data_IF_062087034826
#
_entry.id   IF_062087034826
#
_cell.length_a   1.000
_cell.length_b   1.000
_cell.length_c   1.000
_cell.angle_alpha   90.00
_cell.angle_beta   90.00
_cell.angle_gamma   90.00
#
_symmetry.space_group_name_H-M   'P 1'
#
loop_
_entity.id
_entity.type
_entity.pdbx_description
1 polymer ?
#
# COMPACT_ATOMS: atom_id res chain seq x y z
N UNK A 1 5.90 3.64 -7.36
CA UNK A 1 6.25 3.98 -5.88
C UNK A 1 6.07 2.96 -5.08
N UNK A 2 5.70 3.46 -3.52
CA UNK A 2 5.43 2.54 -2.58
C UNK A 2 4.09 3.07 -1.49
N UNK A 3 3.03 2.17 -1.53
CA UNK A 3 1.83 2.19 -0.77
C UNK A 3 2.49 1.56 0.49
N UNK A 4 2.01 2.22 1.53
CA UNK A 4 2.15 1.78 2.75
C UNK A 4 0.77 1.46 3.48
N UNK A 5 0.75 0.18 3.55
CA UNK A 5 -0.78 -0.74 4.53
C UNK A 5 -0.52 -0.94 5.82
N UNK A 6 -1.12 -0.16 7.09
CA UNK A 6 -1.03 -0.30 8.33
C UNK A 6 -1.37 0.94 8.70
N UNK A 7 -1.75 0.81 10.40
CA UNK A 7 -1.97 1.36 11.42
C UNK A 7 -2.89 1.02 12.83
N UNK A 8 -2.18 0.47 13.40
CA UNK A 8 -3.44 0.35 14.77
C UNK A 8 -3.89 -0.50 14.58
N UNK A 9 -3.74 -2.11 15.17
CA UNK A 9 -4.30 -3.15 15.75
C UNK A 9 -3.29 -3.71 16.41
N UNK A 10 -2.41 -4.03 17.54
CA UNK A 10 -2.01 -5.53 18.37
C UNK A 10 -2.28 -6.50 17.76
N UNK A 11 -1.22 -6.62 16.86
CA UNK A 11 0.02 -8.30 16.47
C UNK A 11 0.73 -7.38 15.92
N UNK A 12 1.87 -7.81 16.70
CA UNK A 12 3.09 -7.92 15.95
C UNK A 12 3.39 -8.75 15.13
N UNK A 13 3.35 -8.31 13.78
CA UNK A 13 3.80 -9.42 13.03
C UNK A 13 5.50 -9.66 13.00
N UNK A 14 5.49 -10.35 13.81
CA UNK A 14 6.92 -11.24 14.04
C UNK A 14 7.35 -11.77 12.47
N UNK A 15 7.54 -10.95 10.98
CA UNK A 15 8.03 -11.69 10.07
C UNK A 15 9.45 -10.85 9.87
N UNK A 16 10.54 -11.49 10.16
CA UNK A 16 12.21 -12.12 9.44
C UNK A 16 12.47 -11.10 8.61
N UNK A 17 13.30 -9.51 8.74
CA UNK A 17 13.81 -8.83 8.30
C UNK A 17 15.06 -9.98 7.26
N UNK A 18 14.72 -10.52 6.20
CA UNK A 18 16.12 -11.19 5.65
C UNK A 18 17.01 -10.39 4.98
N UNK A 19 17.97 -10.35 6.21
CA UNK A 19 19.28 -9.28 5.28
C UNK A 19 19.88 -9.60 3.79
N UNK A 20 20.12 -9.75 2.70
CA UNK A 20 20.56 -9.96 1.29
C UNK A 20 21.82 -10.76 1.41
N UNK A 21 22.19 -11.10 2.66
CA UNK A 21 23.30 -12.30 3.16
C UNK A 21 23.08 -13.45 3.40
N UNK A 22 21.67 -13.69 3.57
CA UNK A 22 20.89 -15.18 4.13
C UNK A 22 21.47 -15.62 5.73
N UNK A 23 22.44 -14.47 6.08
CA UNK A 23 22.46 -15.06 7.91
C UNK A 23 21.06 -14.37 8.81
N UNK A 24 20.20 -15.21 9.61
CA UNK A 24 19.49 -14.86 10.21
C UNK A 24 20.22 -14.13 11.09
N UNK A 25 20.42 -12.83 11.10
CA UNK A 25 20.42 -11.39 12.29
C UNK A 25 18.96 -11.67 12.89
N UNK A 26 18.94 -12.65 14.42
CA UNK A 26 18.27 -11.90 15.45
C UNK A 26 18.29 -11.21 16.12
N UNK A 27 17.80 -9.83 15.53
CA UNK A 27 18.20 -8.73 16.25
C UNK A 27 16.36 -8.58 16.98
N UNK A 28 16.80 -9.27 18.18
CA UNK A 28 15.46 -9.30 19.28
C UNK A 28 15.22 -7.73 19.61
N UNK A 29 15.43 -7.25 19.17
CA UNK A 29 14.24 -5.36 19.71
C UNK A 29 13.04 -5.72 19.37
N UNK A 30 12.17 -6.10 19.76
CA UNK A 30 11.11 -6.31 20.28
C UNK A 30 10.73 -5.33 19.88
N UNK A 31 9.92 -4.58 19.09
CA UNK A 31 9.26 -3.28 18.78
C UNK A 31 8.60 -3.02 19.81
N UNK A 32 8.78 -1.70 20.02
CA UNK A 32 7.43 -0.75 21.20
C UNK A 32 6.52 -1.20 20.94
N UNK A 33 5.77 -1.82 22.55
CA UNK A 33 3.98 -1.95 22.22
C UNK A 33 3.16 -1.12 21.15
N UNK A 34 3.87 0.12 21.07
CA UNK A 34 3.50 0.95 20.51
C UNK A 34 3.60 1.24 18.87
N UNK A 35 4.42 -0.11 18.63
CA UNK A 35 5.33 -0.26 17.38
C UNK A 35 4.17 -0.19 16.09
N UNK A 36 4.02 0.67 15.07
CA UNK A 36 3.21 0.59 14.01
C UNK A 36 3.60 -0.31 12.55
N UNK A 37 3.61 -1.44 12.56
CA UNK A 37 4.16 -2.33 11.46
C UNK A 37 3.04 -1.56 10.12
N UNK A 38 4.10 -1.60 9.34
CA UNK A 38 3.33 -1.06 7.92
C UNK A 38 3.93 -2.42 6.85
N UNK A 39 2.42 -2.72 6.04
CA UNK A 39 3.02 -3.61 4.99
C UNK A 39 3.54 -2.24 4.01
N UNK A 40 4.86 -2.87 3.07
CA UNK A 40 5.07 -1.77 1.81
C UNK A 40 4.74 -2.96 0.76
N UNK A 41 3.91 -2.20 -0.06
CA UNK A 41 3.70 -2.72 -1.28
C UNK A 41 4.72 -2.12 -2.11
N UNK A 42 5.38 -2.55 -3.17
CA UNK A 42 5.98 -1.75 -4.18
C UNK A 42 5.61 -2.09 -6.17
N UNK A 43 4.81 -0.82 -6.26
CA UNK A 43 4.53 -0.48 -7.67
C UNK A 43 5.45 0.02 -8.42
N UNK A 44 5.68 -0.42 -9.77
CA UNK A 44 6.24 0.08 -10.48
C UNK A 44 6.51 1.62 -11.20
N UNK A 45 4.83 1.67 -10.85
CA UNK A 45 4.02 3.09 -11.62
C UNK A 45 3.73 4.27 -10.65
N UNK A 46 4.49 5.17 -10.42
CA UNK A 46 4.61 6.06 -9.07
C UNK A 46 3.04 7.02 -8.94
N UNK A 47 2.67 7.52 -10.24
CA UNK A 47 0.69 7.72 -10.26
C UNK A 47 0.42 6.34 -9.31
N UNK A 48 0.58 5.44 -9.68
CA UNK A 48 -0.85 3.85 -9.36
C UNK A 48 -0.21 4.09 -8.11
N UNK A 49 0.93 4.57 -7.18
CA UNK A 49 0.96 4.71 -5.94
C UNK A 49 -0.30 5.05 -4.71
N UNK A 50 -0.76 6.33 -5.61
CA UNK A 50 -1.39 7.34 -5.54
C UNK A 50 -3.03 6.11 -5.33
N UNK A 51 -3.35 5.97 -4.43
CA UNK A 51 -4.55 5.05 -3.75
C UNK A 51 -5.49 5.50 -2.48
N UNK A 52 -6.54 5.61 -1.94
CA UNK A 52 -7.63 6.18 -1.10
C UNK A 52 -7.70 4.79 -0.35
N UNK A 53 -7.67 4.73 0.95
CA UNK A 53 -8.27 3.67 1.62
C UNK A 53 -9.68 4.54 2.74
N UNK A 54 -10.36 3.83 2.42
CA UNK A 54 -12.14 4.17 3.01
C UNK A 54 -13.02 3.36 3.22
N UNK A 55 -13.05 2.92 4.97
CA UNK A 55 -14.00 2.01 5.26
C UNK A 55 -13.73 0.39 4.79
N UNK A 56 -12.87 0.40 5.11
CA UNK A 56 -12.02 -1.57 4.19
C UNK A 56 -12.47 -1.22 2.95
N UNK A 57 -12.53 -0.27 1.71
CA UNK A 57 -12.05 -0.82 0.54
C UNK A 57 -10.50 0.44 0.00
N UNK A 58 -10.38 0.17 -0.52
CA UNK A 58 -9.15 0.47 -1.65
C UNK A 58 -10.09 1.25 -3.22
N UNK A 59 -9.74 2.66 -3.10
CA UNK A 59 -10.05 3.13 -4.56
C UNK A 59 -8.47 3.21 -5.09
N UNK A 60 -8.53 2.62 -6.50
CA UNK A 60 -7.44 3.07 -7.06
C UNK A 60 -7.56 3.31 -8.33
N UNK A 61 -6.42 3.79 -9.15
CA UNK A 61 -6.12 3.96 -10.45
C UNK A 61 -7.12 2.41 -11.33
N UNK A 62 -7.52 2.98 -12.60
CA UNK A 62 -7.85 1.64 -13.17
C UNK A 62 -6.86 0.57 -13.77
N UNK A 63 -7.19 -0.52 -13.90
CA UNK A 63 -6.34 -1.25 -14.50
C UNK A 63 -5.91 -1.65 -15.80
N UNK A 64 -6.32 -0.56 -16.56
CA UNK A 64 -5.94 -0.27 -18.22
C UNK A 64 -5.02 1.16 -17.69
N UNK A 65 -4.95 1.82 -17.37
CA UNK A 65 -4.06 2.99 -17.10
C UNK A 65 -2.48 2.41 -16.40
N UNK A 66 -2.32 1.29 -15.39
CA UNK A 66 -1.22 0.46 -14.80
C UNK A 66 -1.62 -0.63 -14.57
N UNK A 67 -1.53 -1.45 -15.65
CA UNK A 67 -1.89 -3.19 -15.74
C UNK A 67 -0.74 -3.76 -14.54
N UNK A 68 0.25 -3.09 -14.46
CA UNK A 68 1.49 -4.15 -13.78
C UNK A 68 1.60 -3.89 -12.19
N UNK A 69 1.14 -2.45 -12.15
CA UNK A 69 0.71 -2.04 -10.82
C UNK A 69 -0.32 -2.80 -10.11
N UNK A 70 -1.72 -2.51 -10.46
CA UNK A 70 -2.75 -3.60 -10.75
C UNK A 70 -2.76 -4.59 -10.17
N UNK A 71 -1.86 -5.39 -10.94
CA UNK A 71 -1.51 -7.58 -11.08
C UNK A 71 -0.94 -7.38 -9.62
N UNK A 72 0.33 -6.23 -8.60
CA UNK A 72 0.87 -6.14 -7.84
C UNK A 72 0.10 -6.02 -6.81
N UNK A 73 -0.92 -5.12 -6.95
CA UNK A 73 -1.42 -4.70 -5.65
C UNK A 73 -2.52 -5.55 -5.38
N UNK A 74 -3.21 -6.01 -6.43
CA UNK A 74 -4.26 -7.47 -6.20
C UNK A 74 -3.59 -8.13 -5.39
N UNK A 75 -2.55 -8.63 -5.81
CA UNK A 75 -1.57 -9.93 -5.44
C UNK A 75 -1.30 -9.17 -3.76
N UNK A 76 -0.99 -8.30 -3.73
CA UNK A 76 -0.30 -8.23 -1.76
C UNK A 76 -1.66 -7.80 -1.46
N UNK A 77 -2.82 -7.33 -1.68
CA UNK A 77 -3.68 -6.73 -0.96
C UNK A 77 -4.46 -8.05 -0.14
N UNK A 78 -5.11 -7.78 1.12
CA UNK A 78 -5.89 -8.43 1.42
C UNK A 78 -7.21 -8.95 0.82
N UNK A 79 -7.55 -10.31 0.77
CA UNK A 79 -9.02 -10.40 -0.47
C UNK A 79 -10.05 -9.92 0.50
N UNK A 80 -10.01 -9.72 1.90
CA UNK A 80 -11.25 -8.96 2.63
C UNK A 80 -11.60 -7.78 2.48
N UNK A 81 -10.59 -6.54 1.56
CA UNK A 81 -10.95 -5.04 1.35
C UNK A 81 -11.25 -5.21 0.12
N UNK A 82 -11.86 -4.60 -0.25
CA UNK A 82 -12.84 -4.08 -1.35
C UNK A 82 -12.02 -3.20 -1.86
N UNK A 83 -11.96 -3.54 -3.28
CA UNK A 83 -11.17 -2.33 -4.56
C UNK A 83 -12.33 -1.97 -5.20
N UNK A 84 -12.05 -0.59 -5.59
CA UNK A 84 -12.57 -0.05 -6.79
C UNK A 84 -11.62 0.67 -7.76
N UNK A 85 -12.14 0.51 -8.99
CA UNK A 85 -11.05 1.01 -9.98
C UNK A 85 -11.63 2.37 -10.42
N UNK A 86 -10.80 3.80 -10.61
CA UNK A 86 -11.09 4.85 -11.19
C UNK A 86 -9.98 5.38 -11.81
N UNK A 87 -11.07 5.62 -13.02
CA UNK A 87 -10.20 6.32 -14.22
C UNK A 87 -10.00 7.99 -13.78
N UNK A 88 -8.76 8.18 -13.84
CA UNK A 88 -7.83 9.82 -13.75
C UNK A 88 -6.92 9.97 -13.88
N UNK A 89 -7.33 10.07 -15.84
CA UNK A 89 -5.46 10.10 -16.60
C UNK A 89 -5.91 11.35 -16.80
N UNK A 90 -6.60 12.25 -16.84
CA UNK A 90 -7.18 13.68 -17.32
C UNK A 90 -6.48 14.54 -16.26
N UNK A 91 -7.19 13.64 -14.81
CA UNK A 91 -6.40 14.91 -13.31
C UNK A 91 -4.81 14.38 -13.49
N UNK A 92 -4.77 13.54 -14.14
CA UNK A 92 -2.97 13.48 -13.66
C UNK A 92 -1.97 14.27 -14.50
N UNK A 93 -2.55 14.93 -15.71
CA UNK A 93 -2.68 16.20 -16.64
C UNK A 93 -1.87 17.04 -15.90
N UNK A 94 -2.93 17.39 -15.10
CA UNK A 94 -2.12 18.84 -13.81
C UNK A 94 -1.36 18.23 -12.55
N UNK A 95 -1.24 17.17 -12.34
CA UNK A 95 -0.08 16.48 -11.23
C UNK A 95 -0.98 16.15 -10.30
N UNK A 96 -2.50 16.13 -10.35
CA UNK A 96 -3.67 15.76 -9.47
C UNK A 96 -4.06 13.96 -9.03
N UNK A 97 -3.95 13.88 -7.98
CA UNK A 97 -4.65 12.41 -7.55
C UNK A 97 -5.92 12.17 -7.21
N UNK A 98 -5.82 10.80 -6.79
CA UNK A 98 -7.32 10.61 -6.39
C UNK A 98 -7.33 11.11 -4.76
N UNK A 99 -6.43 11.39 -3.97
CA UNK A 99 -6.06 11.43 -2.81
C UNK A 99 -6.11 13.06 -2.53
N UNK A 100 -5.78 13.60 -3.91
CA UNK A 100 -6.22 15.73 -4.05
C UNK A 100 -7.70 15.63 -4.16
N UNK A 101 -9.08 14.85 -4.50
CA UNK A 101 -9.97 15.01 -4.59
C UNK A 101 -10.95 15.09 -3.14
N UNK A 102 -10.25 15.06 -1.89
CA UNK A 102 -10.97 14.30 -1.21
C UNK A 102 -10.45 14.95 0.28
N UNK A 103 -10.93 15.11 1.02
CA UNK A 103 -11.00 15.41 2.80
C UNK A 103 -11.17 14.55 3.77
N UNK A 104 -10.55 13.01 4.12
CA UNK A 104 -11.02 12.15 4.66
C UNK A 104 -10.82 12.51 6.25
N UNK A 105 -12.31 12.55 6.98
CA UNK A 105 -12.32 12.64 8.46
C UNK A 105 -12.20 11.81 9.41
#
# INVERSE_FOLDING_TARGET
>A
GTILLGGKMGKILSHYLTNPQNNPVVTNILPSPNAVVYKHIHVPDTAAANVVYVNNTIVRRAKHEYPLSDAILRAQVDKKIKQIEVEADELAKVDGALSCCSVLY
#
